data_IF_676554392469
#
_entry.id   IF_676554392469
#
_cell.length_a   1.000
_cell.length_b   1.000
_cell.length_c   1.000
_cell.angle_alpha   90.00
_cell.angle_beta   90.00
_cell.angle_gamma   90.00
#
_symmetry.space_group_name_H-M   'P 1'
#
loop_
_entity.id
_entity.type
_entity.pdbx_description
1 polymer ?
#
# COMPACT_ATOMS: atom_id res chain seq x y z
N UNK A 1 -6.39 5.38 5.46
CA UNK A 1 -7.91 5.86 4.96
C UNK A 1 -8.57 4.84 4.01
N UNK A 2 -8.26 3.64 4.41
CA UNK A 2 -9.06 2.32 3.20
C UNK A 2 -9.18 2.59 2.01
N UNK A 3 -8.15 3.65 0.82
CA UNK A 3 -7.44 3.36 -0.42
C UNK A 3 -8.28 4.50 -0.94
N UNK A 4 -8.97 4.45 -2.55
CA UNK A 4 -9.24 5.19 -3.28
C UNK A 4 -10.51 5.21 -3.07
N UNK A 5 -11.16 3.57 -2.82
CA UNK A 5 -12.58 3.65 -3.11
C UNK A 5 -13.52 3.91 -2.17
N UNK A 6 -12.17 3.93 -0.54
CA UNK A 6 -12.99 4.25 0.54
C UNK A 6 -13.28 5.83 0.79
N UNK A 7 -12.28 6.33 0.18
CA UNK A 7 -11.89 7.70 -0.03
C UNK A 7 -12.79 8.50 -0.74
N UNK A 8 -13.47 8.05 -1.42
CA UNK A 8 -14.51 8.50 -2.39
C UNK A 8 -16.26 8.37 -2.25
N UNK A 9 -16.13 7.28 -0.89
CA UNK A 9 -17.18 7.16 0.00
C UNK A 9 -18.14 8.37 0.51
N UNK A 10 -19.68 8.34 0.53
CA UNK A 10 -19.69 9.23 1.91
C UNK A 10 -20.44 10.57 0.50
N UNK A 11 -21.02 11.49 1.95
CA UNK A 11 -21.66 12.49 0.93
C UNK A 11 -20.95 13.88 1.24
N UNK A 12 -21.30 14.85 0.23
CA UNK A 12 -20.40 15.93 0.02
C UNK A 12 -20.01 16.89 1.14
N UNK A 13 -20.73 16.89 2.38
CA UNK A 13 -20.48 17.42 3.57
C UNK A 13 -19.11 16.44 4.40
N UNK A 14 -19.24 15.78 4.50
CA UNK A 14 -18.02 14.62 4.71
C UNK A 14 -16.71 15.44 4.06
N UNK A 15 -16.91 15.16 2.77
CA UNK A 15 -15.73 15.81 2.32
C UNK A 15 -14.15 16.88 3.21
N UNK A 16 -15.06 17.92 3.29
CA UNK A 16 -14.01 19.01 4.21
C UNK A 16 -13.10 18.20 5.25
N UNK A 17 -14.05 17.19 6.07
CA UNK A 17 -13.04 16.90 7.16
C UNK A 17 -12.24 15.47 6.57
N UNK A 18 -12.53 14.70 5.32
CA UNK A 18 -11.79 14.15 4.51
C UNK A 18 -10.84 14.25 4.09
N UNK A 19 -10.79 15.88 3.96
CA UNK A 19 -9.50 16.34 2.92
C UNK A 19 -8.38 17.13 4.15
N UNK A 20 -8.72 16.90 5.32
CA UNK A 20 -8.23 17.50 6.45
C UNK A 20 -7.37 15.92 6.50
N UNK A 21 -7.92 15.07 7.09
CA UNK A 21 -7.26 13.62 7.41
C UNK A 21 -5.90 13.40 6.16
N UNK A 22 -6.74 13.65 4.97
CA UNK A 22 -5.64 13.19 3.58
C UNK A 22 -4.59 14.19 3.75
N UNK A 23 -4.58 15.29 4.08
CA UNK A 23 -3.33 16.15 4.08
C UNK A 23 -3.00 15.91 4.96
N UNK A 24 -3.36 15.29 6.38
CA UNK A 24 -2.38 14.83 7.88
C UNK A 24 -1.89 13.69 7.18
N UNK A 25 -2.71 12.56 6.91
CA UNK A 25 -1.83 11.50 6.57
C UNK A 25 -1.04 11.32 5.42
N UNK A 26 -1.07 12.07 4.62
CA UNK A 26 -0.21 12.48 2.97
C UNK A 26 1.09 12.73 3.71
N UNK A 27 0.72 14.08 4.54
CA UNK A 27 2.27 14.65 5.12
C UNK A 27 3.07 13.71 6.17
N UNK A 28 2.13 13.03 6.88
CA UNK A 28 2.93 12.13 7.47
C UNK A 28 3.86 10.82 7.05
N UNK A 29 2.95 10.61 5.78
CA UNK A 29 3.49 9.52 5.20
C UNK A 29 4.48 9.48 3.57
N UNK A 30 4.36 11.10 3.27
CA UNK A 30 5.42 11.29 2.45
C UNK A 30 6.72 11.69 3.43
N UNK A 31 6.79 12.53 4.59
CA UNK A 31 8.31 12.57 5.20
C UNK A 31 8.66 11.48 5.73
N UNK A 32 8.17 9.98 5.69
CA UNK A 32 8.67 8.48 6.31
C UNK A 32 9.25 8.25 4.45
N UNK A 33 9.25 8.81 3.73
CA UNK A 33 9.93 7.90 2.47
C UNK A 33 9.15 7.06 1.71
N UNK A 34 8.42 6.55 2.50
CA UNK A 34 6.83 5.08 2.70
C UNK A 34 6.47 5.44 1.21
N UNK A 35 6.19 6.34 0.45
CA UNK A 35 5.40 6.79 -0.40
C UNK A 35 5.71 6.59 -1.53
N UNK A 36 5.90 5.35 -2.81
CA UNK A 36 5.33 5.96 -4.02
C UNK A 36 4.90 6.40 -4.52
N UNK A 37 5.20 7.09 -5.73
CA UNK A 37 4.87 8.84 -5.78
C UNK A 37 3.14 8.38 -6.14
N UNK A 38 2.81 7.62 -7.06
CA UNK A 38 1.50 7.48 -7.93
C UNK A 38 0.88 5.60 -8.01
N UNK A 39 -0.22 5.92 -7.15
CA UNK A 39 -0.92 4.30 -8.50
C UNK A 39 -0.54 3.97 -9.38
N UNK A 40 -0.50 3.11 -9.88
CA UNK A 40 -0.47 3.06 -11.46
C UNK A 40 -1.86 2.80 -12.20
N UNK A 41 -3.06 2.32 -11.22
CA UNK A 41 -4.59 2.23 -11.60
C UNK A 41 -5.27 2.50 -10.58
N UNK A 42 -6.55 3.10 -10.52
CA UNK A 42 -7.54 3.19 -10.04
C UNK A 42 -8.61 2.14 -9.93
N UNK A 43 -8.45 1.30 -9.25
CA UNK A 43 -9.49 0.10 -8.83
C UNK A 43 -10.57 0.64 -8.18
N UNK A 44 -11.53 0.08 -9.12
CA UNK A 44 -12.84 0.33 -8.85
C UNK A 44 -13.52 -1.09 -7.69
N UNK A 45 -14.49 -0.61 -7.38
CA UNK A 45 -15.33 -1.23 -6.11
C UNK A 45 -15.51 -2.77 -6.53
N UNK A 46 -15.90 -3.21 -7.98
CA UNK A 46 -15.88 -4.59 -8.28
C UNK A 46 -14.78 -5.54 -8.61
N UNK A 47 -13.69 -4.40 -8.95
CA UNK A 47 -12.37 -5.10 -9.04
C UNK A 47 -11.87 -5.45 -8.10
N UNK A 48 -11.84 -4.33 -6.76
CA UNK A 48 -11.40 -4.71 -5.35
C UNK A 48 -12.36 -5.78 -4.83
N UNK A 49 -13.63 -5.70 -5.02
CA UNK A 49 -14.56 -7.06 -4.16
C UNK A 49 -13.85 -8.48 -4.73
N UNK A 50 -13.45 -7.97 -5.68
CA UNK A 50 -13.02 -9.61 -7.13
C UNK A 50 -11.68 -10.11 -6.45
N UNK A 51 -10.95 -9.01 -6.39
CA UNK A 51 -9.56 -9.37 -5.75
C UNK A 51 -9.74 -9.66 -4.10
N UNK A 52 -10.03 -9.36 -3.66
CA UNK A 52 -10.85 -9.61 -2.32
C UNK A 52 -10.89 -11.30 -2.44
N UNK A 53 -12.26 -11.81 -3.48
CA UNK A 53 -12.32 -12.56 -3.27
C UNK A 53 -11.51 -13.52 -4.14
N UNK A 54 -10.45 -13.87 -4.80
CA UNK A 54 -9.52 -14.31 -5.58
C UNK A 54 -10.52 -14.73 -6.83
N UNK A 55 -11.26 -13.76 -7.49
CA UNK A 55 -12.04 -13.45 -9.06
C UNK A 55 -11.31 -12.55 -10.16
N UNK A 56 -11.35 -13.18 -11.11
CA UNK A 56 -10.64 -12.87 -12.04
C UNK A 56 -11.23 -11.07 -12.18
N UNK A 57 -10.25 -10.00 -12.67
CA UNK A 57 -9.77 -8.74 -12.59
C UNK A 57 -10.08 -8.14 -14.44
N UNK A 58 -11.06 -7.52 -14.23
CA UNK A 58 -11.71 -6.49 -15.40
C UNK A 58 -10.25 -5.68 -15.46
N UNK A 59 -10.02 -5.39 -16.78
CA UNK A 59 -8.76 -4.75 -17.54
C UNK A 59 -9.14 -3.17 -17.18
N UNK A 60 -8.13 -2.30 -16.45
CA UNK A 60 -7.96 -1.06 -16.74
C UNK A 60 -8.53 -0.55 -17.69
N UNK A 61 -9.40 1.00 -17.61
CA UNK A 61 -9.98 1.59 -18.46
C UNK A 61 -8.96 3.20 -18.66
N UNK A 62 -8.48 3.44 -19.60
CA UNK A 62 -7.67 4.83 -20.02
C UNK A 62 -8.77 5.79 -19.44
N UNK A 63 -8.41 7.05 -19.03
CA UNK A 63 -9.16 8.02 -19.08
C UNK A 63 -8.03 9.35 -19.31
N UNK A 64 -9.59 10.17 -20.51
CA UNK A 64 -8.12 11.63 -20.68
C UNK A 64 -7.38 11.21 -21.62
N UNK A 65 -6.28 11.52 -21.72
CA UNK A 65 -5.20 11.50 -22.75
C UNK A 65 -4.20 10.10 -22.61
N UNK A 66 -4.70 9.10 -23.77
CA UNK A 66 -4.62 7.61 -23.71
C UNK A 66 -2.66 7.43 -23.64
N UNK A 67 -1.83 8.44 -24.11
CA UNK A 67 -0.26 8.20 -23.59
C UNK A 67 -0.11 8.66 -22.81
N UNK A 68 -1.05 9.74 -21.92
CA UNK A 68 -0.40 9.75 -20.47
C UNK A 68 -1.00 8.96 -19.67
N UNK A 69 -2.03 7.73 -20.09
CA UNK A 69 -2.88 7.31 -19.38
C UNK A 69 -2.08 5.44 -19.24
N UNK A 70 -1.33 5.61 -20.27
CA UNK A 70 -0.23 4.72 -20.21
C UNK A 70 0.83 4.79 -19.40
N UNK A 71 1.62 5.76 -19.75
CA UNK A 71 2.88 6.53 -19.03
C UNK A 71 2.45 5.78 -16.99
N UNK A 72 1.15 6.27 -16.68
CA UNK A 72 0.92 6.00 -15.34
C UNK A 72 0.79 4.79 -15.43
N UNK A 73 0.58 3.64 -16.18
CA UNK A 73 -0.07 2.86 -15.65
C UNK A 73 1.26 1.79 -15.93
N UNK A 74 2.13 2.22 -16.62
CA UNK A 74 4.08 1.92 -16.70
C UNK A 74 4.47 2.01 -15.79
N UNK A 75 4.91 3.17 -15.21
CA UNK A 75 5.76 4.01 -14.46
C UNK A 75 5.21 3.81 -12.81
N UNK A 76 3.64 3.79 -12.66
CA UNK A 76 3.08 3.69 -11.69
C UNK A 76 3.18 2.57 -10.46
N UNK A 77 3.16 2.56 -9.37
CA UNK A 77 2.85 1.16 -8.22
C UNK A 77 1.86 0.60 -8.48
N UNK A 78 1.81 -0.38 -7.67
CA UNK A 78 0.75 -1.23 -7.53
C UNK A 78 0.28 -0.66 -6.04
N UNK A 79 1.15 -0.17 -4.75
CA UNK A 79 0.69 0.60 -3.68
C UNK A 79 0.38 -0.65 -2.50
N UNK A 80 1.61 -1.58 -1.79
CA UNK A 80 1.24 -0.95 -0.32
C UNK A 80 3.31 -1.13 -0.03
N UNK A 81 3.45 -0.11 0.46
CA UNK A 81 4.60 0.00 1.26
C UNK A 81 4.71 -0.98 2.17
N UNK A 82 4.14 -1.81 2.49
CA UNK A 82 4.34 -2.81 3.77
C UNK A 82 4.94 -4.30 3.04
N UNK A 83 5.92 -4.75 3.32
CA UNK A 83 6.23 -6.18 3.05
C UNK A 83 6.40 -6.37 4.58
N UNK A 84 5.11 -7.38 5.16
CA UNK A 84 5.34 -7.88 6.27
C UNK A 84 5.91 -9.27 5.95
N UNK A 85 7.20 -9.22 6.19
CA UNK A 85 8.05 -10.43 6.57
C UNK A 85 7.79 -11.13 7.75
N UNK A 86 6.79 -12.37 7.70
CA UNK A 86 6.65 -12.84 9.01
C UNK A 86 8.34 -14.03 8.78
N UNK A 87 8.65 -14.07 10.22
CA UNK A 87 10.36 -14.81 10.72
C UNK A 87 9.85 -15.86 10.59
N UNK A 88 9.92 -16.51 9.58
CA UNK A 88 10.58 -17.67 9.47
C UNK A 88 11.12 -18.88 10.58
N UNK A 89 10.44 -19.92 11.08
CA UNK A 89 11.11 -19.87 12.06
C UNK A 89 12.87 -20.35 12.46
N UNK A 90 13.33 -20.55 10.95
CA UNK A 90 14.53 -20.10 10.75
C UNK A 90 15.01 -18.71 11.32
N UNK A 91 14.93 -17.60 11.12
CA UNK A 91 14.95 -16.29 11.64
C UNK A 91 14.97 -16.42 13.20
N UNK A 92 13.73 -16.94 13.84
CA UNK A 92 13.39 -16.99 15.23
C UNK A 92 14.76 -17.51 15.68
N UNK A 93 15.30 -19.08 14.96
CA UNK A 93 16.69 -19.98 15.26
C UNK A 93 17.98 -19.14 15.51
N UNK A 94 17.78 -18.32 14.34
CA UNK A 94 19.27 -17.55 14.22
C UNK A 94 19.19 -16.31 15.38
N UNK A 95 18.03 -15.89 15.67
CA UNK A 95 18.28 -14.90 17.26
C UNK A 95 18.47 -16.17 18.59
N UNK A 96 18.34 -17.00 18.38
CA UNK A 96 18.28 -18.15 19.84
C UNK A 96 19.96 -18.31 19.51
N UNK A 97 20.49 -18.65 18.49
CA UNK A 97 21.77 -19.11 18.20
C UNK A 97 22.82 -17.85 18.29
N UNK A 98 22.53 -15.96 18.52
CA UNK A 98 23.22 -15.29 18.32
C UNK A 98 23.16 -14.79 19.85
N UNK A 99 21.98 -15.00 20.17
CA UNK A 99 21.65 -14.96 21.73
C UNK A 99 22.38 -16.12 23.14
N UNK A 100 23.06 -17.28 22.35
CA UNK A 100 24.06 -18.08 23.21
C UNK A 100 25.10 -18.02 22.65
N UNK A 101 25.68 -17.58 21.83
CA UNK A 101 26.80 -17.26 21.32
C UNK A 101 27.27 -16.18 22.03
N UNK A 102 26.53 -14.68 22.47
CA UNK A 102 26.93 -13.68 23.28
C UNK A 102 27.10 -14.13 24.72
N UNK A 103 26.50 -14.87 25.29
CA UNK A 103 26.70 -15.96 26.53
C UNK A 103 28.10 -16.55 26.72
N UNK A 104 28.65 -17.06 25.83
CA UNK A 104 29.73 -17.84 25.60
C UNK A 104 30.82 -17.22 25.59
N UNK A 105 31.09 -15.60 25.29
CA UNK A 105 31.93 -14.84 25.13
C UNK A 105 32.49 -13.92 26.94
N UNK A 106 31.05 -14.81 27.76
CA UNK A 106 31.08 -13.62 29.12
C UNK A 106 31.84 -14.49 29.95
N UNK A 107 32.19 -15.78 30.02
CA UNK A 107 33.01 -16.55 31.09
C UNK A 107 34.36 -16.75 30.20
#
# INVERSE_FOLDING_TARGET
MGGWVNFCKGEEKDFEFKRLRFIESYKTIRKRGDVADYPRRLMGISNQQNAMNGFKLAQPRLVGDPDRAIAVLSNGSDGSSLRVITLSEQGAQMIKDKAAGIFKLAM
#
